data_IF_729582453495
#
_entry.id   IF_729582453495
#
_cell.length_a   1.000
_cell.length_b   1.000
_cell.length_c   1.000
_cell.angle_alpha   90.00
_cell.angle_beta   90.00
_cell.angle_gamma   90.00
#
_symmetry.space_group_name_H-M   'P 1'
#
loop_
_entity.id
_entity.type
_entity.pdbx_description
1 polymer ?
#
# COMPACT_ATOMS: atom_id res chain seq x y z
N UNK A 1 -1.61 -31.87 8.15
CA UNK A 1 -2.94 -31.79 8.53
C UNK A 1 -3.05 -30.47 9.49
N UNK A 2 -3.74 -29.48 8.78
CA UNK A 2 -3.79 -27.94 9.98
C UNK A 2 -5.50 -28.83 10.69
N UNK A 3 -4.42 -28.18 12.04
CA UNK A 3 -6.28 -28.34 13.12
C UNK A 3 -7.11 -27.10 12.81
N UNK A 4 -8.18 -27.83 12.15
CA UNK A 4 -9.46 -26.60 11.82
C UNK A 4 -9.81 -26.58 13.53
N UNK A 5 -9.20 -25.08 14.17
CA UNK A 5 -9.86 -24.64 14.99
C UNK A 5 -11.13 -24.12 15.27
N UNK A 6 -11.81 -24.91 15.89
CA UNK A 6 -13.65 -23.83 15.94
C UNK A 6 -13.07 -22.63 16.78
N UNK A 7 -13.55 -22.06 15.29
CA UNK A 7 -13.35 -20.88 16.05
C UNK A 7 -14.98 -20.17 16.60
N UNK A 8 -15.03 -20.77 18.04
CA UNK A 8 -16.48 -20.65 18.98
C UNK A 8 -17.03 -19.29 18.17
N UNK A 9 -18.66 -18.89 18.37
CA UNK A 9 -19.39 -18.22 16.99
C UNK A 9 -18.81 -16.65 17.51
N UNK A 10 -18.42 -16.33 16.51
CA UNK A 10 -17.71 -14.85 15.89
C UNK A 10 -18.74 -13.75 16.57
N UNK A 11 -18.61 -13.36 18.15
CA UNK A 11 -19.40 -12.28 18.17
C UNK A 11 -19.50 -11.28 16.91
N UNK A 12 -20.51 -10.51 16.56
CA UNK A 12 -21.35 -9.75 15.77
C UNK A 12 -20.49 -8.54 15.86
N UNK A 13 -19.66 -8.05 16.77
CA UNK A 13 -18.54 -6.87 17.32
C UNK A 13 -17.10 -7.49 16.61
N UNK A 14 -17.12 -8.17 16.74
CA UNK A 14 -15.61 -8.57 16.03
C UNK A 14 -15.13 -8.18 14.50
N UNK A 15 -16.39 -8.18 13.78
CA UNK A 15 -16.16 -8.00 12.38
C UNK A 15 -15.88 -6.24 12.24
N UNK A 16 -16.49 -5.26 12.81
CA UNK A 16 -16.73 -3.88 12.90
C UNK A 16 -15.39 -3.37 12.88
N UNK A 17 -15.09 -2.61 11.99
CA UNK A 17 -13.46 -1.91 12.23
C UNK A 17 -12.71 -1.66 10.83
N UNK A 18 -11.69 -1.28 10.81
CA UNK A 18 -11.19 -1.10 9.11
C UNK A 18 -10.32 -2.40 8.80
N UNK A 19 -10.00 -2.82 7.45
CA UNK A 19 -9.52 -3.76 7.07
C UNK A 19 -9.17 -3.86 5.52
N UNK A 20 -8.09 -3.64 5.60
CA UNK A 20 -7.22 -3.99 4.32
C UNK A 20 -6.54 -4.81 3.66
N UNK A 21 -6.50 -4.63 2.46
CA UNK A 21 -5.77 -5.94 1.21
C UNK A 21 -4.15 -5.81 1.30
N UNK A 22 -3.66 -6.37 1.08
CA UNK A 22 -2.06 -6.61 0.54
C UNK A 22 -2.23 -6.08 -0.78
N UNK A 23 -1.33 -5.16 -1.26
CA UNK A 23 -1.31 -4.17 -2.64
C UNK A 23 -1.41 -5.46 -3.72
N UNK A 24 -2.59 -5.46 -4.53
CA UNK A 24 -3.01 -6.51 -5.55
C UNK A 24 -2.03 -5.46 -6.73
N UNK A 25 -2.07 -6.23 -8.14
CA UNK A 25 -1.23 -6.33 -9.42
C UNK A 25 -0.61 -4.98 -9.31
N UNK A 26 -1.69 -3.74 -9.36
CA UNK A 26 -1.17 -2.48 -9.50
C UNK A 26 -1.05 -1.79 -8.22
N UNK A 27 -0.73 -2.09 -7.69
CA UNK A 27 -0.10 -1.50 -6.07
C UNK A 27 -0.89 -0.99 -5.54
N UNK A 28 -2.57 -1.32 -5.69
CA UNK A 28 -3.70 -0.75 -4.99
C UNK A 28 -3.70 -1.74 -3.94
N UNK A 29 -4.35 -1.00 -2.99
CA UNK A 29 -4.98 -1.49 -1.69
C UNK A 29 -6.44 -1.49 -1.57
N UNK A 30 -7.35 -2.43 -1.62
CA UNK A 30 -8.91 -2.68 -1.06
C UNK A 30 -9.03 -2.35 0.34
N UNK A 31 -9.87 -1.49 0.68
CA UNK A 31 -9.83 -1.10 1.82
C UNK A 31 -11.63 -1.44 2.50
N UNK A 32 -12.05 -2.26 2.79
CA UNK A 32 -13.39 -2.08 3.33
C UNK A 32 -13.65 -1.39 5.37
N UNK A 33 -14.34 -0.59 5.01
CA UNK A 33 -14.71 0.00 6.50
C UNK A 33 -15.96 -1.02 6.91
N UNK A 34 -16.82 -1.39 7.94
CA UNK A 34 -17.94 -2.21 8.65
C UNK A 34 -17.91 -1.47 10.02
N UNK A 35 -18.88 -0.06 9.78
CA UNK A 35 -19.29 0.62 10.94
C UNK A 35 -20.70 -0.20 12.21
N UNK A 36 -21.19 0.11 13.19
CA UNK A 36 -21.93 0.00 14.01
C UNK A 36 -23.29 0.21 13.31
N UNK A 37 -23.43 1.29 12.31
CA UNK A 37 -24.84 1.32 12.11
C UNK A 37 -25.37 0.52 10.46
N UNK A 38 -25.09 -0.29 10.56
CA UNK A 38 -24.89 -1.17 9.58
C UNK A 38 -25.07 -1.14 8.17
N UNK A 39 -23.39 -0.33 7.93
CA UNK A 39 -23.18 0.28 6.97
C UNK A 39 -21.61 0.42 7.08
N UNK A 40 -21.30 0.47 5.69
CA UNK A 40 -19.80 -0.21 4.68
C UNK A 40 -19.71 0.88 3.91
N UNK A 41 -18.46 0.94 3.93
CA UNK A 41 -17.64 1.83 2.69
C UNK A 41 -16.77 0.72 2.46
N UNK A 42 -16.29 1.21 0.88
CA UNK A 42 -15.43 0.03 0.27
C UNK A 42 -14.58 0.95 -0.36
N UNK A 43 -13.35 1.50 -0.10
CA UNK A 43 -12.63 2.07 -1.00
C UNK A 43 -11.15 1.82 -1.17
N UNK A 44 -10.78 2.24 -2.61
CA UNK A 44 -9.17 1.93 -3.21
C UNK A 44 -8.58 2.67 -2.59
N UNK A 45 -7.06 1.85 -2.42
CA UNK A 45 -5.66 3.28 -1.84
C UNK A 45 -5.01 2.70 -2.38
N UNK A 46 -4.77 3.99 -3.73
CA UNK A 46 -3.65 4.58 -4.29
C UNK A 46 -2.67 5.26 -3.53
N UNK A 47 -1.35 5.01 -3.98
CA UNK A 47 0.52 5.64 -3.09
C UNK A 47 -0.46 7.07 -3.05
N UNK A 48 -0.87 7.71 -3.35
CA UNK A 48 -1.09 9.13 -2.85
C UNK A 48 -2.97 9.50 -3.03
N UNK A 49 -3.47 8.61 -2.85
CA UNK A 49 -4.96 8.73 -2.90
C UNK A 49 -5.98 8.04 -2.42
N UNK A 50 -6.94 8.11 -1.79
CA UNK A 50 -7.88 7.16 -1.01
C UNK A 50 -9.46 7.48 -2.43
N UNK A 51 -10.10 6.76 -2.79
CA UNK A 51 -10.88 6.80 -3.61
C UNK A 51 -12.49 5.53 -2.90
N UNK A 52 -13.43 5.89 -2.62
CA UNK A 52 -14.82 5.47 -2.19
C UNK A 52 -15.30 5.24 -3.37
N UNK A 53 -14.93 3.61 -3.68
CA UNK A 53 -16.04 2.79 -4.78
C UNK A 53 -17.41 2.73 -4.58
N UNK A 54 -17.60 2.42 -3.86
CA UNK A 54 -19.10 1.36 -2.76
C UNK A 54 -19.38 1.95 -1.74
N UNK A 55 -20.22 1.92 -1.34
CA UNK A 55 -20.95 2.04 -0.12
C UNK A 55 -22.15 1.45 -0.11
N UNK A 56 -22.56 0.86 1.29
CA UNK A 56 -23.83 0.25 1.56
C UNK A 56 -24.12 -0.41 2.79
N UNK A 57 -25.52 -1.15 2.57
CA UNK A 57 -25.31 -1.90 4.27
C UNK A 57 -24.86 -3.00 3.71
N UNK A 58 -24.67 -3.79 5.67
CA UNK A 58 -24.33 -5.54 5.81
C UNK A 58 -25.06 -5.96 6.62
N UNK A 59 -25.49 -7.06 6.68
CA UNK A 59 -26.08 -8.20 7.11
C UNK A 59 -25.29 -9.63 7.65
N UNK A 60 -25.51 -9.93 8.43
CA UNK A 60 -24.88 -11.53 9.11
C UNK A 60 -26.02 -12.58 8.34
N UNK A 61 -25.25 -13.70 7.95
CA UNK A 61 -25.64 -14.19 6.95
C UNK A 61 -24.86 -15.70 7.03
N UNK A 62 -25.67 -16.11 8.51
CA UNK A 62 -24.74 -17.38 9.18
C UNK A 62 -23.24 -16.83 9.56
N UNK A 63 -22.31 -18.09 9.44
CA UNK A 63 -21.10 -17.58 9.55
C UNK A 63 -20.23 -16.53 8.59
N UNK A 64 -21.03 -16.16 7.16
CA UNK A 64 -20.32 -14.99 6.53
C UNK A 64 -21.08 -13.49 6.78
N UNK A 65 -20.73 -12.42 6.15
CA UNK A 65 -21.57 -11.09 6.34
C UNK A 65 -21.48 -11.09 4.31
N UNK A 66 -22.82 -10.48 4.33
CA UNK A 66 -23.13 -9.88 3.13
C UNK A 66 -23.26 -8.59 3.30
N UNK A 67 -22.31 -7.97 2.02
CA UNK A 67 -22.19 -6.40 1.88
C UNK A 67 -22.88 -6.12 0.78
N UNK A 68 -23.88 -5.38 0.87
CA UNK A 68 -25.14 -4.64 -0.52
C UNK A 68 -24.60 -3.55 -0.94
N UNK A 69 -24.29 -3.09 -1.75
CA UNK A 69 -23.87 -2.00 -2.78
C UNK A 69 -25.15 -1.15 -2.73
N UNK A 70 -25.05 0.13 -2.18
CA UNK A 70 -26.39 0.73 -2.90
C UNK A 70 -26.90 0.81 -3.97
N UNK A 71 -25.68 1.18 -4.89
CA UNK A 71 -25.86 1.18 -6.36
C UNK A 71 -26.59 -0.37 -6.99
N UNK A 72 -27.02 -1.33 -6.31
CA UNK A 72 -27.66 -2.64 -6.85
C UNK A 72 -26.89 -4.06 -7.56
N UNK A 73 -25.65 -3.10 -7.66
CA UNK A 73 -24.61 -3.21 -8.86
C UNK A 73 -23.75 -5.45 -8.34
N UNK A 74 -23.70 -5.19 -7.02
CA UNK A 74 -23.31 -6.90 -6.35
C UNK A 74 -23.24 -6.73 -4.61
N UNK A 75 -22.89 -7.94 -3.82
CA UNK A 75 -23.00 -8.81 -3.09
C UNK A 75 -21.64 -8.78 -2.98
N UNK A 76 -21.05 -8.49 -1.69
CA UNK A 76 -19.73 -9.22 -1.36
C UNK A 76 -20.29 -9.92 -0.27
N UNK A 77 -19.50 -11.01 -0.18
CA UNK A 77 -19.65 -11.69 0.77
C UNK A 77 -18.31 -11.85 1.57
N UNK A 78 -18.10 -12.00 2.98
CA UNK A 78 -17.22 -11.64 3.48
C UNK A 78 -16.68 -12.82 4.36
N UNK A 79 -16.09 -13.53 4.72
CA UNK A 79 -16.09 -14.53 5.82
C UNK A 79 -14.73 -14.23 6.78
N UNK A 80 -15.08 -14.32 8.30
CA UNK A 80 -13.73 -13.94 8.96
C UNK A 80 -13.03 -14.99 9.36
N UNK A 81 -11.65 -15.41 8.80
CA UNK A 81 -10.96 -16.04 9.17
C UNK A 81 -10.16 -16.64 10.85
N UNK A 82 -9.71 -15.43 11.49
CA UNK A 82 -9.54 -14.86 12.92
C UNK A 82 -10.26 -13.61 13.03
N UNK A 83 -9.98 -13.17 14.47
CA UNK A 83 -9.73 -11.70 14.49
C UNK A 83 -9.35 -10.65 14.04
N UNK A 84 -8.25 -11.07 13.22
CA UNK A 84 -7.40 -10.15 12.51
C UNK A 84 -7.40 -10.46 10.62
N UNK A 85 -7.85 -11.67 10.46
CA UNK A 85 -7.80 -11.88 9.06
C UNK A 85 -9.37 -12.04 8.50
N UNK A 86 -9.42 -11.87 7.16
CA UNK A 86 -11.27 -11.98 6.60
C UNK A 86 -10.72 -12.32 5.23
N UNK A 87 -11.35 -13.28 4.54
CA UNK A 87 -11.82 -13.15 2.95
C UNK A 87 -13.00 -12.36 2.65
N UNK A 88 -12.82 -11.65 1.43
CA UNK A 88 -14.07 -10.93 1.05
C UNK A 88 -13.91 -11.79 -1.26
N UNK A 89 -14.96 -11.78 -1.17
CA UNK A 89 -15.20 -12.54 -2.48
C UNK A 89 -16.51 -12.05 -2.99
N UNK A 90 -16.41 -11.27 -4.61
CA UNK A 90 -18.05 -11.23 -4.84
C UNK A 90 -18.69 -12.39 -5.08
N UNK A 91 -19.63 -12.43 -5.15
CA UNK A 91 -20.45 -13.72 -5.54
C UNK A 91 -20.33 -14.67 -6.58
N UNK A 92 -20.25 -13.48 -7.83
CA UNK A 92 -19.74 -14.38 -8.85
C UNK A 92 -18.71 -14.72 -9.77
N UNK A 93 -17.90 -14.24 -8.52
CA UNK A 93 -16.40 -14.27 -8.96
C UNK A 93 -15.61 -15.49 -7.83
N UNK A 94 -14.83 -15.92 -7.99
CA UNK A 94 -14.45 -17.27 -6.97
C UNK A 94 -13.02 -16.77 -6.34
N UNK A 95 -12.43 -16.05 -6.54
CA UNK A 95 -11.51 -15.21 -6.27
C UNK A 95 -11.59 -15.11 -4.64
N UNK A 96 -10.57 -14.83 -4.14
CA UNK A 96 -11.32 -14.45 -2.50
C UNK A 96 -9.68 -13.67 -1.93
N UNK A 97 -10.06 -12.37 -1.91
CA UNK A 97 -9.19 -11.37 -1.36
C UNK A 97 -9.29 -11.26 0.22
N UNK A 98 -8.14 -11.57 0.40
CA UNK A 98 -7.81 -11.63 1.89
C UNK A 98 -7.16 -9.89 2.51
N UNK A 99 -7.99 -9.80 3.57
CA UNK A 99 -7.79 -8.67 4.59
C UNK A 99 -7.41 -8.91 6.03
N UNK A 100 -6.89 -7.68 6.24
CA UNK A 100 -6.02 -7.82 7.73
C UNK A 100 -6.69 -6.88 8.33
N UNK A 101 -6.86 -7.19 9.40
CA UNK A 101 -7.67 -5.87 10.26
C UNK A 101 -6.76 -4.72 10.43
N UNK A 102 -7.23 -3.31 10.68
CA UNK A 102 -6.43 -1.84 10.88
C UNK A 102 -7.02 -1.90 12.10
N UNK A 103 -6.21 -1.61 13.19
CA UNK A 103 -6.40 -1.20 14.57
C UNK A 103 -6.16 0.50 14.87
N UNK A 104 -7.14 1.47 14.48
CA UNK A 104 -6.79 2.37 14.85
C UNK A 104 -6.50 2.79 16.11
N UNK A 105 -5.61 3.25 17.06
CA UNK A 105 -5.50 4.05 18.15
C UNK A 105 -7.07 5.53 18.18
N UNK A 106 -7.44 5.22 18.94
CA UNK A 106 -9.09 5.67 18.91
C UNK A 106 -9.19 6.86 18.92
N UNK A 107 -8.21 8.19 18.61
CA UNK A 107 -8.27 9.34 19.36
C UNK A 107 -8.30 10.16 18.24
N UNK A 108 -8.13 9.84 16.30
CA UNK A 108 -7.96 10.63 15.63
C UNK A 108 -8.86 10.56 14.04
N UNK A 109 -9.66 11.43 13.49
CA UNK A 109 -10.15 10.97 12.47
C UNK A 109 -9.18 10.99 11.28
N UNK A 110 -7.90 11.09 11.71
CA UNK A 110 -7.14 11.39 10.09
C UNK A 110 -5.84 10.43 9.76
N UNK A 111 -6.28 9.66 10.74
CA UNK A 111 -5.02 8.17 10.77
C UNK A 111 -5.37 7.42 9.53
N UNK A 112 -6.14 7.78 8.43
CA UNK A 112 -6.17 7.16 6.97
C UNK A 112 -4.83 7.73 6.44
N UNK A 113 -4.42 9.28 6.70
CA UNK A 113 -3.83 10.10 6.16
C UNK A 113 -2.07 9.62 6.57
N UNK A 114 -2.04 9.14 8.39
CA UNK A 114 -0.77 8.42 8.67
C UNK A 114 -0.60 7.05 7.62
N UNK A 115 -1.57 6.32 7.08
CA UNK A 115 -1.13 5.09 5.87
C UNK A 115 -0.90 5.72 5.05
N UNK A 116 -1.81 6.27 3.80
CA UNK A 116 -0.65 7.03 3.18
C UNK A 116 -0.18 7.90 3.08
N UNK A 117 1.07 8.51 4.15
CA UNK A 117 2.16 8.70 4.66
C UNK A 117 3.21 8.19 4.27
N UNK A 118 2.83 7.07 5.26
CA UNK A 118 4.11 5.64 5.27
C UNK A 118 4.28 4.98 3.93
N UNK A 119 2.98 4.81 3.05
CA UNK A 119 2.84 4.59 1.79
C UNK A 119 3.84 5.19 0.63
N UNK A 120 3.32 6.94 1.07
CA UNK A 120 3.76 7.73 0.28
C UNK A 120 5.40 7.98 0.23
N UNK A 121 5.82 7.84 1.97
CA UNK A 121 7.17 7.60 2.03
C UNK A 121 7.85 6.74 1.60
N UNK A 122 7.68 5.29 1.30
CA UNK A 122 8.45 4.07 0.58
C UNK A 122 8.40 4.53 -0.85
N UNK A 123 7.64 5.29 -1.66
CA UNK A 123 7.35 5.62 -3.13
C UNK A 123 8.40 6.74 -3.44
N UNK A 124 8.01 7.94 -2.46
CA UNK A 124 9.07 9.19 -2.68
C UNK A 124 11.13 8.58 -2.31
N UNK A 125 10.94 7.93 -1.15
CA UNK A 125 12.47 7.60 -0.57
C UNK A 125 13.17 6.77 -1.94
N UNK A 126 12.57 5.55 -2.54
CA UNK A 126 13.54 5.38 -3.94
C UNK A 126 13.84 6.22 -4.71
N UNK A 127 12.76 7.05 -5.18
CA UNK A 127 12.85 8.36 -6.03
C UNK A 127 14.23 8.92 -5.57
N UNK A 128 14.18 9.79 -4.26
CA UNK A 128 14.82 10.31 -3.99
C UNK A 128 16.35 9.76 -3.39
N UNK A 129 16.53 8.52 -3.05
CA UNK A 129 17.35 7.87 -2.89
C UNK A 129 18.49 7.63 -4.21
N UNK A 130 17.68 7.54 -5.46
CA UNK A 130 18.05 7.08 -6.34
C UNK A 130 18.88 8.71 -7.29
N UNK A 131 18.05 9.93 -7.05
CA UNK A 131 18.66 11.07 -7.55
C UNK A 131 19.99 11.32 -6.49
N UNK A 132 20.13 11.18 -5.11
CA UNK A 132 21.23 11.27 -4.19
C UNK A 132 22.64 10.47 -5.03
N UNK A 133 21.90 8.81 -5.43
CA UNK A 133 22.84 8.63 -6.03
C UNK A 133 23.94 9.07 -7.13
N UNK A 134 22.54 8.95 -8.22
CA UNK A 134 23.23 9.67 -9.60
C UNK A 134 23.86 11.32 -9.50
N UNK A 135 23.31 12.08 -8.60
CA UNK A 135 24.28 13.15 -7.99
C UNK A 135 26.27 12.90 -7.53
N UNK A 136 25.76 12.03 -6.40
CA UNK A 136 26.96 11.59 -6.17
C UNK A 136 28.19 10.69 -7.41
N UNK A 137 27.30 10.18 -8.12
CA UNK A 137 28.05 9.10 -8.92
C UNK A 137 28.75 10.36 -9.95
N UNK A 138 28.05 11.25 -10.52
CA UNK A 138 27.98 12.55 -11.56
C UNK A 138 29.27 13.28 -11.34
N UNK A 139 29.59 13.57 -9.52
CA UNK A 139 30.16 14.60 -8.91
C UNK A 139 31.46 13.78 -9.66
N UNK A 140 31.70 12.72 -8.91
CA UNK A 140 32.70 11.86 -9.13
C UNK A 140 33.22 11.72 -10.66
N UNK A 141 32.68 11.19 -11.31
CA UNK A 141 32.87 11.54 -13.02
C UNK A 141 33.57 12.60 -12.97
N UNK A 142 32.92 13.89 -12.79
CA UNK A 142 33.63 15.17 -13.14
C UNK A 142 34.65 15.47 -12.70
N UNK A 143 35.21 15.07 -11.03
CA UNK A 143 36.27 15.20 -10.67
C UNK A 143 37.45 14.56 -11.18
N UNK A 144 37.22 12.89 -11.90
CA UNK A 144 37.92 12.65 -12.25
C UNK A 144 38.15 12.98 -13.38
N UNK A 145 37.28 13.12 -14.81
CA UNK A 145 37.46 14.46 -16.00
C UNK A 145 38.57 15.09 -15.35
N UNK A 146 38.20 16.22 -15.12
CA UNK A 146 39.07 17.14 -14.36
C UNK A 146 40.56 17.28 -14.11
N UNK A 147 40.97 16.16 -13.12
CA UNK A 147 42.21 15.49 -12.79
C UNK A 147 42.92 14.70 -14.14
N UNK A 148 42.05 14.16 -14.93
CA UNK A 148 43.04 13.48 -16.37
C UNK A 148 42.95 14.86 -17.12
N UNK A 149 42.21 15.75 -17.70
CA UNK A 149 42.79 17.13 -18.38
C UNK A 149 43.44 17.43 -17.46
N UNK A 150 43.62 17.96 -16.48
CA UNK A 150 44.51 18.86 -15.59
C UNK A 150 46.65 17.93 -16.01
N UNK A 151 46.45 16.57 -15.85
CA UNK A 151 47.41 15.50 -16.42
C UNK A 151 47.81 15.99 -17.83
N UNK A 152 46.49 16.28 -18.65
CA UNK A 152 47.12 16.45 -19.94
C UNK A 152 47.81 17.63 -20.01
N UNK A 153 47.15 18.80 -19.98
CA UNK A 153 47.84 20.27 -19.62
C UNK A 153 49.17 19.96 -19.33
N UNK A 154 49.35 19.53 -18.29
CA UNK A 154 50.47 18.95 -17.74
C UNK A 154 51.69 18.49 -18.80
N UNK A 155 51.20 17.56 -19.46
CA UNK A 155 51.83 16.88 -20.16
C UNK A 155 52.26 17.58 -21.52
N UNK A 156 51.19 18.28 -21.95
CA UNK A 156 51.98 19.22 -23.24
C UNK A 156 52.40 20.40 -22.75
N UNK A 157 52.53 21.10 -21.63
CA UNK A 157 53.45 21.80 -21.20
C UNK A 157 55.18 21.24 -21.35
N UNK A 158 54.67 20.19 -20.87
CA UNK A 158 55.94 19.44 -20.91
C UNK A 158 56.80 18.58 -22.06
N UNK A 159 55.94 19.08 -23.05
CA UNK A 159 56.89 18.90 -24.15
C UNK A 159 57.12 20.21 -24.77
N UNK A 160 56.28 21.13 -24.49
CA UNK A 160 56.39 22.59 -25.20
C UNK A 160 58.34 22.86 -25.26
N UNK A 161 57.94 22.92 -23.52
CA UNK A 161 60.01 23.38 -22.72
C UNK A 161 60.62 22.47 -23.71
N UNK A 162 60.70 20.88 -24.08
CA UNK A 162 61.72 20.10 -24.49
C UNK A 162 62.11 20.32 -25.46
N UNK A 163 61.29 21.34 -26.21
CA UNK A 163 61.29 21.62 -28.02
C UNK A 163 62.81 22.95 -27.27
N UNK A 164 63.85 22.54 -28.40
CA UNK A 164 64.76 23.62 -28.02
C UNK A 164 64.46 25.00 -29.04
#
# INVERSE_FOLDING_TARGET
>A
MFSLISCGDLEPTTIKGNWVSEAVENGLHYIIQINDDDKYALKIMATDSIYTLSSGTWTYKGDTISLYSQKGTGCLIVKQLSMNIMTVQREKDKENIILSRIYNNSNSSDDFGKFSEVLALKGGFWYFLYLAFLGIFGFFIILSIGACLIEVVKWIISKIKKTP
#
